data_IF_267852246497
#
_entry.id   IF_267852246497
#
_cell.length_a   1.000
_cell.length_b   1.000
_cell.length_c   1.000
_cell.angle_alpha   90.00
_cell.angle_beta   90.00
_cell.angle_gamma   90.00
#
_symmetry.space_group_name_H-M   'P 1'
#
loop_
_entity.id
_entity.type
_entity.pdbx_description
1 polymer ?
#
# COMPACT_ATOMS: atom_id res chain seq x y z
N UNK A 1 24.38 -24.86 -12.29
CA UNK A 1 22.59 -24.24 -12.96
C UNK A 1 22.09 -24.80 -12.32
N UNK A 2 20.94 -24.57 -11.53
CA UNK A 2 19.65 -25.37 -11.60
C UNK A 2 18.83 -24.60 -12.38
N UNK A 3 18.52 -25.29 -13.50
CA UNK A 3 17.46 -24.68 -14.62
C UNK A 3 16.04 -25.17 -13.69
N UNK A 4 15.22 -24.36 -13.51
CA UNK A 4 14.04 -24.47 -12.71
C UNK A 4 12.90 -25.73 -13.48
N UNK A 5 12.47 -26.85 -13.41
CA UNK A 5 12.52 -27.65 -14.51
C UNK A 5 10.42 -27.14 -14.69
N UNK A 6 10.28 -26.86 -15.97
CA UNK A 6 8.70 -26.28 -16.33
C UNK A 6 8.03 -27.71 -16.38
N UNK A 7 7.78 -28.06 -15.02
CA UNK A 7 6.72 -28.61 -15.10
C UNK A 7 5.03 -27.92 -14.74
N UNK A 8 4.95 -27.73 -15.99
CA UNK A 8 3.72 -27.52 -16.49
C UNK A 8 2.69 -29.11 -16.49
N UNK A 9 2.98 -29.13 -15.42
CA UNK A 9 2.41 -30.31 -14.87
C UNK A 9 0.93 -30.70 -15.07
N UNK A 10 -0.48 -31.09 -15.51
CA UNK A 10 -1.89 -31.38 -15.39
C UNK A 10 -2.77 -30.66 -14.10
N UNK A 11 -1.91 -31.27 -12.98
CA UNK A 11 -2.56 -30.64 -11.56
C UNK A 11 -2.34 -29.12 -11.63
N UNK A 12 -1.11 -28.34 -12.14
CA UNK A 12 -0.99 -27.00 -12.34
C UNK A 12 -2.12 -26.20 -12.77
N UNK A 13 -2.11 -26.65 -14.34
CA UNK A 13 -3.29 -26.52 -15.17
C UNK A 13 -4.72 -26.44 -14.71
N UNK A 14 -5.12 -27.89 -13.83
CA UNK A 14 -6.25 -28.24 -13.20
C UNK A 14 -6.11 -27.05 -12.17
N UNK A 15 -5.21 -26.80 -11.27
CA UNK A 15 -5.78 -25.39 -10.37
C UNK A 15 -6.01 -24.41 -10.22
N UNK A 16 -4.99 -23.88 -11.51
CA UNK A 16 -5.40 -22.92 -12.08
C UNK A 16 -7.07 -22.79 -12.32
N UNK A 17 -7.82 -23.33 -13.22
CA UNK A 17 -9.13 -23.73 -13.63
C UNK A 17 -9.90 -23.47 -11.89
N UNK A 18 -9.55 -23.64 -11.31
CA UNK A 18 -10.30 -23.73 -9.59
C UNK A 18 -10.20 -22.42 -9.02
N UNK A 19 -9.23 -21.65 -9.66
CA UNK A 19 -8.88 -20.08 -8.96
C UNK A 19 -10.52 -18.98 -8.84
N UNK A 20 -11.17 -18.59 -7.76
CA UNK A 20 -12.10 -18.04 -8.09
C UNK A 20 -11.56 -16.70 -8.88
N UNK A 21 -12.73 -15.64 -9.48
CA UNK A 21 -12.47 -15.12 -10.49
C UNK A 21 -12.28 -14.12 -9.82
N UNK A 22 -12.85 -13.34 -8.78
CA UNK A 22 -12.78 -12.81 -7.65
C UNK A 22 -10.88 -12.55 -7.34
N UNK A 23 -10.33 -14.00 -7.30
CA UNK A 23 -8.81 -13.92 -6.70
C UNK A 23 -8.01 -13.59 -8.32
N UNK A 24 -8.43 -13.68 -9.45
CA UNK A 24 -7.83 -13.57 -11.20
C UNK A 24 -7.73 -11.81 -10.66
N UNK A 25 -8.88 -11.56 -10.47
CA UNK A 25 -9.11 -9.52 -10.54
C UNK A 25 -8.13 -9.40 -9.45
N UNK A 26 -8.21 -9.90 -8.17
CA UNK A 26 -7.48 -8.54 -7.45
C UNK A 26 -5.92 -8.88 -7.79
N UNK A 27 -5.95 -10.14 -8.45
CA UNK A 27 -4.22 -10.55 -8.35
C UNK A 27 -3.71 -9.52 -10.07
N UNK A 28 -4.89 -9.54 -10.72
CA UNK A 28 -5.02 -8.56 -12.09
C UNK A 28 -4.60 -7.07 -11.38
N UNK A 29 -4.95 -6.60 -10.93
CA UNK A 29 -4.94 -5.17 -9.96
C UNK A 29 -4.04 -4.84 -9.14
N UNK A 30 -3.68 -5.94 -8.38
CA UNK A 30 -2.27 -5.89 -7.78
C UNK A 30 -1.13 -5.74 -8.66
N UNK A 31 -1.03 -6.91 -9.93
CA UNK A 31 -0.09 -6.51 -10.41
C UNK A 31 0.20 -5.41 -11.54
N UNK A 32 -1.38 -5.08 -12.03
CA UNK A 32 -1.10 -3.66 -12.58
C UNK A 32 -0.66 -2.67 -11.69
N UNK A 33 -0.86 -2.13 -11.07
CA UNK A 33 -0.43 -1.44 -9.94
C UNK A 33 1.27 -1.25 -10.05
N UNK A 34 1.35 -2.35 -9.53
CA UNK A 34 2.74 -2.85 -9.50
C UNK A 34 3.78 -2.75 -10.50
N UNK A 35 3.34 -2.89 -11.33
CA UNK A 35 3.87 -2.75 -12.87
C UNK A 35 3.98 -1.09 -13.18
N UNK A 36 2.56 -0.43 -12.89
CA UNK A 36 3.19 0.81 -12.90
C UNK A 36 3.89 1.52 -12.18
N UNK A 37 3.69 1.30 -11.05
CA UNK A 37 4.76 1.83 -10.18
C UNK A 37 6.11 1.39 -10.53
N UNK A 38 6.86 0.52 -10.90
CA UNK A 38 7.99 -0.20 -11.87
C UNK A 38 7.87 0.78 -12.85
N UNK A 39 7.72 0.90 -13.80
CA UNK A 39 8.10 1.67 -14.90
C UNK A 39 8.07 3.33 -14.67
N UNK A 40 7.08 3.74 -13.09
CA UNK A 40 7.62 5.17 -12.78
C UNK A 40 8.53 5.22 -12.16
N UNK A 41 9.23 4.26 -11.61
CA UNK A 41 10.32 4.34 -11.18
C UNK A 41 11.46 4.32 -12.00
N UNK A 42 11.78 2.94 -12.92
CA UNK A 42 12.55 2.98 -14.10
C UNK A 42 12.46 4.23 -14.68
N UNK A 43 11.52 5.24 -15.16
CA UNK A 43 11.06 6.48 -15.78
C UNK A 43 12.19 7.31 -15.09
N UNK A 44 12.25 7.14 -13.60
CA UNK A 44 13.20 8.61 -13.01
C UNK A 44 14.42 8.30 -12.77
N UNK A 45 15.07 6.51 -13.32
CA UNK A 45 16.12 6.20 -12.77
C UNK A 45 16.29 5.80 -10.98
N UNK A 46 15.33 5.73 -10.71
CA UNK A 46 15.07 5.06 -9.00
C UNK A 46 15.23 4.00 -9.12
N UNK A 47 16.24 3.78 -8.34
CA UNK A 47 16.48 2.16 -7.56
C UNK A 47 15.50 1.50 -6.37
N UNK A 48 15.13 0.80 -6.38
CA UNK A 48 14.16 0.16 -5.15
C UNK A 48 14.78 0.72 -3.75
N UNK A 49 16.45 0.93 -3.67
CA UNK A 49 16.73 1.12 -2.05
C UNK A 49 16.07 2.76 -2.40
N UNK A 50 16.73 3.42 -3.22
CA UNK A 50 16.27 5.06 -3.08
C UNK A 50 15.28 5.12 -2.87
N UNK A 51 14.00 4.71 -3.60
CA UNK A 51 12.22 4.84 -3.43
C UNK A 51 12.08 4.49 -1.93
N UNK A 52 12.60 3.38 -1.27
CA UNK A 52 12.34 2.58 -0.05
C UNK A 52 13.08 4.00 0.73
N UNK A 53 13.94 4.76 0.71
CA UNK A 53 14.53 5.73 1.61
C UNK A 53 13.65 7.02 1.62
N UNK A 54 13.36 7.29 0.42
CA UNK A 54 12.47 8.39 0.12
C UNK A 54 10.69 7.78 0.99
N UNK A 55 10.42 6.72 0.85
CA UNK A 55 9.30 6.09 1.30
C UNK A 55 9.34 6.16 3.10
N UNK A 56 10.38 6.13 3.71
CA UNK A 56 10.98 5.38 4.84
C UNK A 56 10.81 4.40 5.11
N UNK A 57 10.93 3.29 4.10
CA UNK A 57 10.52 1.90 4.08
C UNK A 57 11.61 1.28 3.94
N UNK A 58 11.78 -0.03 3.81
CA UNK A 58 12.69 -0.71 4.37
C UNK A 58 12.72 -1.07 2.71
N UNK A 59 14.33 -1.66 2.08
CA UNK A 59 13.54 -1.83 0.46
C UNK A 59 13.25 -3.50 0.15
N UNK A 60 13.47 -4.11 1.29
CA UNK A 60 12.10 -5.19 0.77
C UNK A 60 10.74 -5.53 0.73
N UNK A 61 10.32 -3.92 1.50
CA UNK A 61 8.90 -3.76 0.87
C UNK A 61 8.44 -3.52 -0.78
N UNK A 62 9.55 -2.45 -0.61
CA UNK A 62 9.31 -2.14 -1.98
C UNK A 62 9.57 -3.50 -3.17
N UNK A 63 10.97 -4.08 -2.92
CA UNK A 63 10.69 -5.41 -3.53
C UNK A 63 9.19 -6.57 -3.74
N UNK A 64 8.94 -6.60 -2.39
CA UNK A 64 7.23 -7.34 -2.40
C UNK A 64 5.75 -6.98 -2.99
N UNK A 65 6.11 -5.57 -3.09
CA UNK A 65 5.07 -4.82 -3.77
C UNK A 65 5.48 -4.59 -5.51
N UNK A 66 6.49 -4.85 -5.93
CA UNK A 66 6.94 -4.82 -7.22
C UNK A 66 6.79 -5.89 -7.67
N UNK A 67 6.68 -6.88 -6.74
CA UNK A 67 6.73 -8.74 -6.86
C UNK A 67 4.67 -8.90 -7.11
N UNK A 68 3.97 -7.88 -6.80
CA UNK A 68 2.49 -8.00 -7.43
C UNK A 68 1.80 -8.88 -6.57
N UNK A 69 2.40 -9.88 -5.32
CA UNK A 69 2.10 -10.40 -4.32
C UNK A 69 1.42 -10.10 -2.92
N UNK A 70 2.07 -8.87 -3.06
CA UNK A 70 1.64 -8.14 -1.54
C UNK A 70 0.59 -6.90 -1.68
N UNK A 71 -0.33 -7.01 -0.84
CA UNK A 71 -1.47 -6.13 -0.75
C UNK A 71 -0.89 -4.33 -0.50
N UNK A 72 -1.15 -3.61 -0.77
CA UNK A 72 -1.34 -2.56 -0.68
C UNK A 72 -2.56 -1.45 0.23
N UNK A 73 -1.80 -1.06 1.20
CA UNK A 73 -2.99 -0.11 1.95
C UNK A 73 -3.27 1.00 1.05
N UNK A 74 -4.64 2.11 1.11
CA UNK A 74 -4.42 3.25 0.16
C UNK A 74 -3.76 4.26 0.55
N UNK A 75 -3.14 4.25 2.00
CA UNK A 75 -2.35 5.43 2.20
C UNK A 75 -1.27 5.27 1.59
N UNK A 76 -0.96 3.78 1.45
CA UNK A 76 0.67 3.66 0.83
C UNK A 76 0.40 3.94 -0.89
N UNK A 77 -0.22 3.84 -1.19
CA UNK A 77 -0.92 4.18 -2.81
C UNK A 77 -0.77 5.76 -2.80
N UNK A 78 -1.27 6.25 -2.30
CA UNK A 78 -1.34 7.99 -1.69
C UNK A 78 0.09 8.13 -1.94
N UNK A 79 1.08 8.01 -0.94
CA UNK A 79 1.77 8.35 -0.24
C UNK A 79 2.99 8.34 -2.29
N UNK A 80 2.72 7.15 -2.29
CA UNK A 80 3.39 6.49 -3.84
C UNK A 80 2.98 7.50 -5.02
N UNK A 81 1.80 7.66 -5.14
CA UNK A 81 1.41 9.05 -5.94
C UNK A 81 2.10 10.31 -5.82
N UNK A 82 1.94 10.68 -4.86
CA UNK A 82 2.58 12.26 -4.45
C UNK A 82 4.01 12.28 -4.57
N UNK A 83 5.29 11.41 -4.29
CA UNK A 83 6.47 11.14 -4.77
C UNK A 83 6.41 10.36 -6.18
N UNK A 84 6.24 10.17 -6.41
CA UNK A 84 6.30 9.56 -7.97
C UNK A 84 5.63 10.03 -8.86
N UNK A 85 4.54 11.44 -7.86
CA UNK A 85 4.08 12.44 -9.49
C UNK A 85 2.87 11.71 -10.24
N UNK A 86 2.48 10.64 -10.14
CA UNK A 86 1.73 9.56 -10.72
C UNK A 86 0.07 9.33 -10.18
N UNK A 87 -0.73 8.42 -11.15
CA UNK A 87 -1.88 8.39 -10.99
C UNK A 87 -2.32 7.34 -10.61
N UNK A 88 -2.54 6.43 -9.36
CA UNK A 88 -2.97 4.86 -9.47
C UNK A 88 -4.31 4.83 -9.13
N UNK A 89 -4.86 5.66 -8.30
CA UNK A 89 -6.14 5.40 -7.60
C UNK A 89 -6.82 6.62 -8.27
N UNK A 90 -7.93 6.45 -9.29
CA UNK A 90 -8.79 7.23 -9.93
C UNK A 90 -10.55 7.18 -8.78
N UNK A 91 -10.93 8.56 -7.97
CA UNK A 91 -12.26 8.41 -7.56
C UNK A 91 -12.90 9.22 -8.45
N UNK A 92 -14.19 8.56 -8.90
CA UNK A 92 -14.71 9.22 -9.86
C UNK A 92 -15.64 10.57 -9.13
N UNK A 93 -15.70 10.67 -8.17
CA UNK A 93 -15.90 12.27 -7.17
C UNK A 93 -14.73 12.52 -6.29
N UNK A 94 -14.82 14.08 -6.43
CA UNK A 94 -13.88 14.55 -5.85
C UNK A 94 -14.61 15.19 -4.43
N UNK A 95 -14.42 14.84 -2.90
CA UNK A 95 -14.86 15.08 -2.16
C UNK A 95 -13.77 16.99 -1.47
N UNK A 96 -14.44 18.25 -1.93
CA UNK A 96 -13.97 19.34 -1.50
C UNK A 96 -13.37 19.31 0.34
N UNK A 97 -12.77 18.90 0.61
CA UNK A 97 -12.75 19.10 2.24
C UNK A 97 -13.10 20.16 2.36
N UNK A 98 -13.80 20.73 3.25
CA UNK A 98 -14.34 22.27 3.74
C UNK A 98 -13.52 22.22 4.89
N UNK A 99 -12.98 23.78 5.28
CA UNK A 99 -12.78 24.13 6.67
C UNK A 99 -13.58 23.95 7.87
N UNK A 100 -14.54 23.32 8.14
CA UNK A 100 -15.11 22.95 9.46
C UNK A 100 -15.02 21.22 9.32
N UNK A 101 -14.73 20.59 8.42
CA UNK A 101 -14.61 19.11 8.12
C UNK A 101 -12.96 18.97 8.84
N UNK A 102 -12.28 19.53 8.86
CA UNK A 102 -10.94 19.90 8.75
C UNK A 102 -10.88 19.64 10.75
N UNK A 103 -11.57 21.21 11.04
CA UNK A 103 -11.54 21.37 12.38
C UNK A 103 -12.45 20.37 13.33
N UNK A 104 -13.53 19.69 12.44
CA UNK A 104 -13.80 19.11 13.00
C UNK A 104 -12.93 17.69 13.49
N UNK A 105 -11.97 16.59 12.80
CA UNK A 105 -11.45 16.45 12.32
C UNK A 105 -10.18 16.37 13.85
N UNK A 106 -9.85 17.59 13.64
CA UNK A 106 -8.70 18.19 14.59
C UNK A 106 -9.07 17.74 15.92
N UNK A 107 -10.23 18.72 16.22
CA UNK A 107 -10.77 18.51 17.47
C UNK A 107 -10.99 17.45 17.85
N UNK A 108 -11.61 16.40 17.18
CA UNK A 108 -11.62 14.65 17.68
C UNK A 108 -10.02 14.26 18.01
N UNK A 109 -9.48 14.78 17.38
CA UNK A 109 -8.35 13.95 18.00
C UNK A 109 -7.48 14.49 19.00
N UNK A 110 -7.50 15.65 19.05
CA UNK A 110 -7.52 16.25 20.10
C UNK A 110 -7.93 15.74 21.67
N UNK A 111 -9.38 15.79 21.02
CA UNK A 111 -10.12 15.70 22.61
C UNK A 111 -9.74 14.13 23.04
N UNK A 112 -9.12 12.88 22.16
CA UNK A 112 -9.03 11.53 22.20
C UNK A 112 -7.42 11.82 22.62
N UNK A 113 -6.02 12.29 22.19
CA UNK A 113 -5.10 12.68 22.83
C UNK A 113 -5.23 12.94 24.58
N UNK A 114 -6.14 14.00 24.56
CA UNK A 114 -6.55 14.12 25.92
C UNK A 114 -6.67 13.49 27.07
N UNK A 115 -7.70 12.62 26.29
CA UNK A 115 -8.56 11.40 27.30
C UNK A 115 -7.74 10.32 27.85
N UNK A 116 -6.65 9.91 26.24
CA UNK A 116 -5.26 9.53 26.57
C UNK A 116 -4.25 9.54 27.98
N UNK A 117 -4.02 10.42 27.69
CA UNK A 117 -3.11 11.53 28.83
C UNK A 117 -3.65 11.58 30.19
N UNK A 118 -4.93 11.87 30.17
CA UNK A 118 -5.51 11.91 31.64
C UNK A 118 -5.77 10.23 31.89
N UNK A 119 -6.32 9.25 31.41
CA UNK A 119 -6.12 8.14 31.70
C UNK A 119 -4.93 6.98 32.21
N UNK A 120 -3.79 8.18 31.54
CA UNK A 120 -2.28 7.29 31.73
C UNK A 120 -1.62 8.04 33.44
N UNK A 121 -1.99 9.24 33.55
CA UNK A 121 -1.69 9.65 34.74
C UNK A 121 -2.60 9.29 35.59
N UNK A 122 -3.47 9.02 35.74
CA UNK A 122 -4.77 8.45 36.79
C UNK A 122 -4.12 7.13 36.62
N UNK A 123 -3.44 6.20 36.35
CA UNK A 123 -3.17 5.12 36.35
C UNK A 123 -1.28 5.12 37.11
N UNK A 124 -0.81 6.30 36.87
CA UNK A 124 0.70 6.61 37.02
C UNK A 124 0.47 6.69 38.35
N UNK A 125 -0.65 7.79 38.93
CA UNK A 125 -0.98 8.19 40.65
C UNK A 125 -1.52 7.04 40.81
N UNK A 126 -1.96 5.99 40.78
CA UNK A 126 -1.76 4.29 41.98
C UNK A 126 -1.27 3.49 42.07
N UNK A 127 -0.09 3.45 41.79
CA UNK A 127 1.31 2.80 42.06
C UNK A 127 2.29 3.22 43.12
#
# INVERSE_FOLDING_TARGET
MNRARKHTGVLISSLKEHIPEKTKENISKRMGLAAQIDDALQKRGFTNQEFAFMLGKKPLEISRWLSGTHNFTTETLWEIERLLNIQLLTSSKHYEVHATDLKSYIVGEVKTAFENYSRKESLDNIL
#
